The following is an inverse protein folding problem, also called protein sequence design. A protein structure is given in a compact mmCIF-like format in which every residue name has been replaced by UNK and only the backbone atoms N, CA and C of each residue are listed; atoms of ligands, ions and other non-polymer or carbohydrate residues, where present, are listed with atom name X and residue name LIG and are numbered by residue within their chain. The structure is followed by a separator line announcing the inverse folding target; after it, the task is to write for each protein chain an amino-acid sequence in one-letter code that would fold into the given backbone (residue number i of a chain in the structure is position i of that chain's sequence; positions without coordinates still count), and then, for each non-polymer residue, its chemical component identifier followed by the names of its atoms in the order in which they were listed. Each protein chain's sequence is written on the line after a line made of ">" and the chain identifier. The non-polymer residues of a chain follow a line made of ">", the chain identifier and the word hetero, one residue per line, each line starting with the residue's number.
data_IF_444077869699
#
_entry.id   IF_444077869699
#
_cell.length_a   1.000
_cell.length_b   1.000
_cell.length_c   1.000
_cell.angle_alpha   90.00
_cell.angle_beta   90.00
_cell.angle_gamma   90.00
#
_symmetry.space_group_name_H-M   'P 1'
#
loop_
_entity.id
_entity.type
_entity.pdbx_description
1 polymer ?
#
# COMPACT_ATOMS: atom_id res chain seq x y z
N UNK A 1 -21.68 -12.98 23.15
CA UNK A 1 -21.01 -11.63 23.64
C UNK A 1 -19.12 -11.78 23.82
N UNK A 2 -19.04 -12.16 22.54
CA UNK A 2 -17.25 -12.82 22.86
C UNK A 2 -16.36 -11.11 22.63
N UNK A 3 -16.59 -10.15 22.89
CA UNK A 3 -16.38 -8.86 22.57
C UNK A 3 -15.65 -8.35 24.36
N UNK A 4 -15.81 -8.82 25.34
CA UNK A 4 -14.99 -8.33 26.31
C UNK A 4 -13.57 -8.78 26.96
N UNK A 5 -13.34 -9.22 25.88
CA UNK A 5 -11.61 -9.20 26.40
C UNK A 5 -11.10 -8.14 26.19
N UNK A 6 -10.62 -7.48 27.46
CA UNK A 6 -9.95 -6.00 27.86
C UNK A 6 -8.81 -5.89 26.97
N UNK A 7 -9.09 -4.62 26.01
CA UNK A 7 -7.93 -4.50 25.04
C UNK A 7 -6.89 -4.36 25.47
N UNK A 8 -7.05 -4.10 26.48
CA UNK A 8 -5.47 -4.13 27.60
C UNK A 8 -4.41 -5.24 27.42
N UNK A 9 -5.13 -6.23 26.88
CA UNK A 9 -4.30 -7.93 27.56
C UNK A 9 -4.63 -8.43 25.57
N UNK A 10 -5.29 -7.72 24.95
CA UNK A 10 -4.94 -8.46 23.61
C UNK A 10 -4.01 -7.50 22.90
N UNK A 11 -3.68 -6.43 22.83
CA UNK A 11 -2.50 -5.42 22.24
C UNK A 11 -0.97 -6.29 22.26
N UNK A 12 -0.88 -6.20 23.80
CA UNK A 12 0.44 -6.63 24.02
C UNK A 12 0.51 -7.80 23.70
N UNK A 13 -0.50 -8.89 23.13
CA UNK A 13 -0.52 -10.48 23.51
C UNK A 13 -0.11 -10.65 21.89
N UNK A 14 -0.64 -9.87 20.93
CA UNK A 14 -0.57 -9.33 19.62
C UNK A 14 0.57 -8.68 18.94
N UNK A 15 0.85 -8.15 19.82
CA UNK A 15 2.48 -7.03 18.98
C UNK A 15 3.53 -8.49 19.56
N UNK A 16 3.51 -9.28 20.65
CA UNK A 16 4.43 -10.01 21.20
C UNK A 16 4.57 -10.96 20.05
N UNK A 17 3.61 -11.71 19.47
CA UNK A 17 3.30 -12.53 18.57
C UNK A 17 3.86 -11.97 17.33
N UNK A 18 3.72 -10.88 17.15
CA UNK A 18 3.80 -10.22 16.13
C UNK A 18 5.65 -10.15 15.57
N UNK A 19 6.08 -9.87 16.62
CA UNK A 19 7.43 -10.10 16.67
C UNK A 19 8.45 -11.71 16.94
N UNK A 20 7.79 -12.36 17.52
CA UNK A 20 8.17 -13.75 17.82
C UNK A 20 7.64 -14.57 16.35
N UNK A 21 6.88 -14.10 15.55
CA UNK A 21 6.35 -14.85 14.16
C UNK A 21 7.32 -14.04 13.01
N UNK A 22 7.80 -12.96 12.85
CA UNK A 22 9.05 -12.14 12.55
C UNK A 22 10.22 -12.68 12.81
N UNK A 23 10.67 -13.14 14.09
CA UNK A 23 11.85 -14.15 14.19
C UNK A 23 11.71 -15.14 14.05
N UNK A 24 10.51 -16.00 14.09
CA UNK A 24 11.21 -17.13 13.26
C UNK A 24 10.89 -17.75 11.93
N UNK A 25 10.94 -16.85 11.36
CA UNK A 25 10.76 -17.35 9.44
C UNK A 25 12.52 -17.22 9.20
N UNK A 26 13.51 -16.01 9.71
CA UNK A 26 14.43 -16.23 9.06
C UNK A 26 15.38 -16.49 10.33
N UNK A 27 15.15 -16.20 11.47
CA UNK A 27 16.09 -16.20 12.99
C UNK A 27 17.06 -15.25 12.68
N UNK A 28 16.29 -13.66 11.73
CA UNK A 28 17.11 -12.50 11.76
C UNK A 28 16.48 -11.61 12.65
N UNK A 29 17.62 -10.38 13.07
CA UNK A 29 16.79 -9.47 13.80
C UNK A 29 16.95 -8.74 12.68
N UNK A 30 17.07 -8.73 11.85
CA UNK A 30 16.71 -7.55 10.52
C UNK A 30 15.40 -7.46 10.62
N UNK A 31 14.54 -9.02 10.00
CA UNK A 31 13.16 -8.78 10.28
C UNK A 31 12.33 -8.00 11.39
N UNK A 32 13.21 -8.41 12.57
CA UNK A 32 12.25 -7.91 13.75
C UNK A 32 12.47 -6.42 13.79
N UNK A 33 13.77 -5.91 13.14
CA UNK A 33 13.73 -4.09 13.13
C UNK A 33 12.89 -3.84 11.93
N UNK A 34 12.34 -4.68 11.24
CA UNK A 34 12.00 -4.26 9.64
C UNK A 34 10.27 -4.33 10.42
N UNK A 35 10.08 -5.30 11.11
CA UNK A 35 8.48 -5.46 11.90
C UNK A 35 7.80 -3.98 12.66
N UNK A 36 8.97 -3.79 13.56
CA UNK A 36 9.01 -2.58 14.29
C UNK A 36 9.26 -1.46 13.47
N UNK A 37 9.55 -1.08 12.91
CA UNK A 37 9.63 -0.07 11.82
C UNK A 37 8.10 -0.43 11.35
N UNK A 38 7.70 -0.79 10.66
CA UNK A 38 6.14 -0.87 10.48
C UNK A 38 5.07 -1.13 10.88
N UNK A 39 5.59 -1.76 12.09
CA UNK A 39 4.36 -1.43 13.35
C UNK A 39 4.33 -0.03 13.65
N UNK A 40 5.24 0.74 13.79
CA UNK A 40 5.31 2.01 13.98
C UNK A 40 5.11 3.14 13.16
N UNK A 41 5.24 2.95 11.79
CA UNK A 41 4.58 3.13 10.65
C UNK A 41 2.88 2.92 10.54
N UNK A 42 2.12 1.68 10.89
CA UNK A 42 1.28 1.71 10.92
C UNK A 42 0.54 2.51 12.02
N UNK A 43 0.77 2.71 13.20
CA UNK A 43 0.33 3.18 14.03
C UNK A 43 0.39 4.74 13.94
N UNK A 44 1.17 5.33 13.33
CA UNK A 44 1.63 7.06 12.86
C UNK A 44 0.14 6.58 11.81
N UNK A 45 0.12 6.23 11.22
CA UNK A 45 -1.24 5.97 9.44
C UNK A 45 -2.14 6.29 10.49
N UNK A 46 -2.60 5.59 11.65
CA UNK A 46 -3.93 5.20 12.18
C UNK A 46 -4.11 6.38 12.69
N UNK A 47 -3.16 7.19 13.40
CA UNK A 47 -3.19 8.61 14.13
C UNK A 47 -3.64 9.73 12.99
N UNK A 48 -3.10 9.29 11.99
CA UNK A 48 -3.34 10.57 10.56
C UNK A 48 -4.89 10.50 10.28
N UNK A 49 -5.57 9.31 10.68
CA UNK A 49 -6.84 9.05 10.47
C UNK A 49 -6.88 8.59 9.09
N UNK A 50 -6.06 7.69 9.11
CA UNK A 50 -6.08 6.47 7.50
C UNK A 50 -7.11 5.57 7.69
N UNK A 51 -7.81 4.66 7.11
CA UNK A 51 -8.56 3.75 7.47
C UNK A 51 -7.82 2.66 7.00
N UNK A 52 -7.64 1.45 8.05
CA UNK A 52 -6.87 0.42 7.60
C UNK A 52 -7.60 -0.45 6.28
N UNK A 53 -8.72 -0.07 6.20
CA UNK A 53 -9.21 -0.76 4.87
C UNK A 53 -8.42 -0.31 3.23
N UNK A 54 -8.07 1.03 2.85
CA UNK A 54 -7.51 1.19 1.82
C UNK A 54 -6.09 0.94 2.18
N UNK A 55 -5.00 0.95 3.05
CA UNK A 55 -3.72 0.16 3.22
C UNK A 55 -3.80 -1.13 3.03
N UNK A 56 -4.84 -1.81 3.32
CA UNK A 56 -5.04 -3.45 2.86
C UNK A 56 -4.91 -4.05 1.57
N UNK A 57 -6.65 -3.43 0.88
CA UNK A 57 -6.21 -2.70 -0.11
C UNK A 57 -5.01 -2.56 -1.46
N UNK A 58 -4.65 -1.45 -1.14
CA UNK A 58 -3.02 -1.18 -1.55
C UNK A 58 -2.46 -2.40 -1.58
N UNK A 59 -2.22 -2.98 -0.10
CA UNK A 59 -0.82 -3.76 -0.23
C UNK A 59 -1.22 -4.91 -1.07
N UNK A 60 -2.58 -5.60 -0.94
CA UNK A 60 -2.83 -6.84 -1.80
C UNK A 60 -2.67 -6.70 -3.02
N UNK A 61 -2.99 -5.06 -3.53
CA UNK A 61 -3.50 -4.57 -5.27
C UNK A 61 -2.11 -4.43 -5.52
N UNK A 62 -1.01 -3.89 -5.06
CA UNK A 62 0.26 -3.69 -5.18
C UNK A 62 0.65 -5.20 -5.55
N UNK A 63 0.99 -6.28 -4.42
CA UNK A 63 1.61 -7.59 -4.74
C UNK A 63 0.94 -8.28 -6.28
N UNK A 64 -0.37 -8.08 -6.54
CA UNK A 64 -0.91 -8.42 -7.92
C UNK A 64 -0.59 -7.47 -8.87
N UNK A 65 -0.14 -6.96 -8.78
CA UNK A 65 0.15 -5.39 -10.27
C UNK A 65 1.73 -5.64 -10.29
N UNK A 66 2.56 -5.95 -9.19
CA UNK A 66 4.11 -6.70 -9.38
C UNK A 66 3.83 -8.18 -9.81
N UNK A 67 3.24 -9.35 -9.39
CA UNK A 67 2.86 -10.72 -9.92
C UNK A 67 2.54 -10.31 -11.79
N UNK A 68 1.68 -9.69 -11.94
CA UNK A 68 1.17 -9.87 -13.30
C UNK A 68 2.84 -8.82 -13.89
N UNK A 69 2.74 -7.18 -13.53
CA UNK A 69 3.90 -6.73 -14.59
C UNK A 69 5.13 -8.07 -14.62
N UNK A 70 5.60 -8.47 -13.63
CA UNK A 70 6.49 -9.21 -13.87
C UNK A 70 6.50 -10.48 -14.76
N UNK A 71 5.08 -11.03 -14.89
CA UNK A 71 4.83 -12.66 -15.61
C UNK A 71 4.54 -11.33 -16.80
N UNK A 72 4.42 -10.16 -17.26
CA UNK A 72 3.97 -9.62 -18.71
C UNK A 72 5.81 -9.38 -19.17
N UNK A 73 6.41 -8.90 -18.45
CA UNK A 73 7.78 -9.14 -18.87
C UNK A 73 8.91 -10.08 -19.07
N UNK A 74 7.90 -11.03 -18.15
CA UNK A 74 8.93 -12.31 -18.19
C UNK A 74 8.48 -13.00 -19.88
N UNK A 75 7.40 -13.06 -20.45
CA UNK A 75 6.85 -13.42 -21.55
C UNK A 75 7.31 -12.76 -22.45
N UNK A 76 7.33 -11.89 -22.87
CA UNK A 76 8.72 -10.80 -24.27
C UNK A 76 8.76 -9.54 -23.77
N UNK A 77 9.67 -9.34 -22.66
CA UNK A 77 10.44 -8.24 -22.38
C UNK A 77 9.53 -6.98 -22.31
N UNK A 78 10.28 -5.97 -21.99
CA UNK A 78 9.67 -4.41 -21.48
C UNK A 78 8.98 -3.76 -23.06
N UNK A 79 9.44 -5.06 -23.84
CA UNK A 79 8.73 -3.93 -25.53
C UNK A 79 7.14 -4.77 -25.53
N UNK A 80 6.58 -5.34 -25.12
CA UNK A 80 5.33 -5.87 -25.22
C UNK A 80 4.52 -4.72 -24.40
N UNK A 81 4.79 -4.06 -24.04
CA UNK A 81 4.27 -2.29 -23.64
C UNK A 81 4.10 -1.37 -24.76
N UNK A 82 4.62 -1.45 -25.55
CA UNK A 82 4.94 -0.77 -26.83
C UNK A 82 4.17 -1.51 -28.04
N UNK A 83 4.35 -3.03 -28.57
CA UNK A 83 4.01 -3.95 -29.24
C UNK A 83 2.40 -4.18 -29.42
N UNK A 84 2.35 -4.25 -28.49
CA UNK A 84 0.69 -4.23 -27.41
C UNK A 84 -0.37 -2.53 -27.53
N UNK A 85 -1.02 -2.45 -28.95
CA UNK A 85 -1.87 -1.41 -28.69
C UNK A 85 -2.60 -1.00 -27.91
N UNK A 86 -2.87 -2.39 -27.19
CA UNK A 86 -4.54 -2.47 -26.26
C UNK A 86 -3.52 -1.90 -25.19
N UNK A 87 -2.23 -2.50 -24.44
CA UNK A 87 -1.76 -2.16 -23.17
C UNK A 87 -1.24 -1.03 -23.13
N UNK A 88 -0.61 -0.44 -24.72
CA UNK A 88 -0.48 1.12 -24.46
C UNK A 88 -1.39 1.86 -24.50
N UNK A 89 -2.83 1.85 -25.02
CA UNK A 89 -3.70 2.50 -24.32
C UNK A 89 -4.15 2.43 -22.85
N UNK A 90 -4.06 1.29 -22.15
CA UNK A 90 -4.66 1.39 -21.10
C UNK A 90 -3.39 1.75 -20.00
N UNK A 91 -2.38 1.73 -20.56
CA UNK A 91 -1.39 2.30 -19.69
C UNK A 91 -1.44 3.86 -20.00
N UNK A 92 -1.87 4.34 -21.10
CA UNK A 92 -1.85 5.84 -20.91
C UNK A 92 -3.28 6.20 -20.23
N UNK A 93 -4.31 5.51 -20.29
CA UNK A 93 -5.79 5.94 -19.23
C UNK A 93 -5.07 6.00 -18.00
N UNK A 94 -4.60 5.12 -17.53
CA UNK A 94 -4.01 4.81 -16.21
C UNK A 94 -3.49 5.96 -16.11
N UNK A 95 -2.33 6.45 -16.51
CA UNK A 95 -1.54 7.42 -16.35
C UNK A 95 -2.62 8.97 -16.18
N UNK A 96 -3.43 9.12 -17.22
CA UNK A 96 -4.45 9.90 -17.13
C UNK A 96 -5.30 10.04 -16.25
N UNK A 97 -5.82 8.86 -16.10
CA UNK A 97 -7.19 9.00 -14.76
C UNK A 97 -5.88 9.30 -13.29
N UNK A 98 -4.74 8.68 -13.05
CA UNK A 98 -3.97 9.26 -11.82
C UNK A 98 -3.87 10.50 -11.89
N UNK A 99 -2.99 11.04 -13.13
CA UNK A 99 -2.69 12.35 -13.09
C UNK A 99 -3.69 13.78 -13.09
N UNK A 100 -4.92 12.93 -13.65
CA UNK A 100 -6.09 14.31 -13.78
C UNK A 100 -6.46 14.75 -12.17
N UNK A 101 -6.55 13.65 -11.34
CA UNK A 101 -7.18 14.62 -9.67
C UNK A 101 -5.79 15.20 -9.36
N UNK A 102 -4.75 14.53 -9.62
CA UNK A 102 -3.41 15.36 -9.21
C UNK A 102 -3.54 16.42 -9.42
N UNK A 103 -3.38 16.81 -11.38
CA UNK A 103 -2.98 18.12 -11.92
C UNK A 103 -4.03 19.14 -11.53
N UNK A 104 -5.78 18.73 -11.17
CA UNK A 104 -6.81 19.23 -11.03
C UNK A 104 -6.45 19.83 -9.48
N UNK A 105 -6.60 19.22 -8.37
CA UNK A 105 -5.94 19.24 -7.24
C UNK A 105 -4.72 20.25 -7.43
N UNK A 106 -3.42 20.21 -7.89
CA UNK A 106 -2.42 20.88 -7.87
C UNK A 106 -3.32 22.27 -8.34
N UNK A 107 -4.02 22.45 -9.56
CA UNK A 107 -4.25 23.56 -9.99
C UNK A 107 -5.51 24.08 -9.33
N UNK A 108 -5.98 23.72 -8.35
CA UNK A 108 -6.98 24.09 -7.51
C UNK A 108 -6.36 24.77 -6.32
N UNK A 109 -5.05 23.86 -5.76
CA UNK A 109 -4.08 24.79 -4.77
C UNK A 109 -3.88 26.09 -4.91
N UNK A 110 -3.25 26.00 -6.59
CA UNK A 110 -3.22 27.71 -7.28
C UNK A 110 -4.30 28.64 -7.43
N UNK A 111 -5.26 28.31 -7.97
CA UNK A 111 -6.41 29.06 -7.62
C UNK A 111 -7.01 29.26 -6.44
N UNK A 112 -6.59 29.83 -5.63
CA UNK A 112 -7.03 30.03 -3.92
C UNK A 112 -8.58 30.31 -3.87
N UNK A 113 -9.29 30.48 -2.96
CA UNK A 113 -10.70 31.00 -2.33
C UNK A 113 -10.89 32.40 -3.26
N UNK A 114 -11.54 32.23 -4.37
CA UNK A 114 -12.72 33.44 -3.71
C UNK A 114 -13.86 32.48 -3.86
N UNK A 115 -14.86 31.91 -3.11
CA UNK A 115 -15.65 32.79 -3.13
C UNK A 115 -16.21 32.70 -1.68
N UNK A 116 -16.32 33.63 -0.62
CA UNK A 116 -17.16 33.71 0.71
C UNK A 116 -18.20 32.56 0.99
#
# INVERSE_FOLDING_TARGET
>A
KVIEVPKALLYPIIVMLCFLGSYSTKGSLFDVWVCFGFGFLGATLKRVGYQPGPIVLGLVLGELLEMNFRRAVLIGGMQIFIERPISLVLLLLSLLSFLFPLARSWFRRRLGDPVA
#
